data_IF_183514790064
#
_entry.id   IF_183514790064
#
_cell.length_a   1.000
_cell.length_b   1.000
_cell.length_c   1.000
_cell.angle_alpha   90.00
_cell.angle_beta   90.00
_cell.angle_gamma   90.00
#
_symmetry.space_group_name_H-M   'P 1'
#
loop_
_entity.id
_entity.type
_entity.pdbx_description
1 polymer ?
#
# COMPACT_ATOMS: atom_id res chain seq x y z
N UNK A 1 -13.22 -19.38 15.71
CA UNK A 1 -11.76 -18.92 14.79
C UNK A 1 -11.59 -17.73 14.70
N UNK A 2 -10.92 -16.79 15.21
CA UNK A 2 -10.50 -15.41 14.26
C UNK A 2 -10.16 -14.97 13.00
N UNK A 3 -11.09 -14.74 12.50
CA UNK A 3 -10.56 -14.38 10.80
C UNK A 3 -9.93 -12.62 10.72
N UNK A 4 -9.24 -12.61 11.79
CA UNK A 4 -9.20 -10.98 11.43
C UNK A 4 -7.73 -11.27 10.86
N UNK A 5 -7.42 -9.98 10.10
CA UNK A 5 -6.41 -9.46 9.24
C UNK A 5 -5.37 -8.81 9.70
N UNK A 6 -4.27 -8.71 9.68
CA UNK A 6 -3.29 -8.06 10.11
C UNK A 6 -2.58 -6.99 9.07
N UNK A 7 -2.14 -6.32 9.31
CA UNK A 7 -1.31 -5.03 7.86
C UNK A 7 -0.46 -4.31 9.14
N UNK A 8 0.89 -4.44 8.24
CA UNK A 8 2.06 -3.67 9.72
C UNK A 8 2.90 -2.81 8.10
N UNK A 9 2.55 -1.59 8.29
CA UNK A 9 2.86 -0.20 7.29
C UNK A 9 4.05 0.28 7.85
N UNK A 10 4.40 0.71 6.33
CA UNK A 10 6.21 1.17 6.42
C UNK A 10 7.00 0.20 6.73
N UNK A 11 7.09 -0.46 5.99
CA UNK A 11 8.35 -1.52 6.41
C UNK A 11 9.44 -1.50 4.77
N UNK A 12 10.40 -1.39 5.36
CA UNK A 12 11.63 -0.85 4.33
C UNK A 12 12.50 -2.04 4.26
N UNK A 13 12.98 -2.88 5.05
CA UNK A 13 14.01 -4.16 5.25
C UNK A 13 13.19 -5.44 4.91
N UNK A 14 14.24 -5.86 4.52
CA UNK A 14 13.82 -7.58 4.08
C UNK A 14 14.01 -8.25 5.38
N UNK A 15 14.66 -7.95 6.36
CA UNK A 15 14.55 -8.45 7.80
C UNK A 15 13.19 -8.34 8.39
N UNK A 16 12.68 -7.38 8.07
CA UNK A 16 11.67 -6.96 8.64
C UNK A 16 10.36 -7.66 8.04
N UNK A 17 9.87 -8.12 6.63
CA UNK A 17 9.33 -8.43 6.14
C UNK A 17 9.70 -9.83 6.08
N UNK A 18 10.69 -10.57 6.32
CA UNK A 18 10.83 -12.07 6.33
C UNK A 18 9.97 -12.72 8.32
N UNK A 19 10.33 -11.18 8.93
CA UNK A 19 9.76 -10.89 10.51
C UNK A 19 7.99 -11.38 10.21
N UNK A 20 7.51 -10.63 9.62
CA UNK A 20 5.83 -10.49 9.37
C UNK A 20 5.70 -11.76 8.73
N UNK A 21 6.58 -12.16 7.18
CA UNK A 21 5.87 -13.47 7.04
C UNK A 21 6.19 -14.83 8.01
N UNK A 22 6.98 -14.66 9.22
CA UNK A 22 7.37 -15.75 10.17
C UNK A 22 5.91 -15.67 10.84
N UNK A 23 5.49 -14.69 11.23
CA UNK A 23 3.74 -13.81 12.02
C UNK A 23 2.87 -14.36 11.63
N UNK A 24 2.60 -14.67 10.40
CA UNK A 24 1.93 -14.79 9.94
C UNK A 24 0.75 -13.33 9.58
N UNK A 25 1.62 -12.38 9.08
CA UNK A 25 1.22 -10.91 8.91
C UNK A 25 0.48 -11.23 7.47
N UNK A 26 -0.62 -10.80 7.27
CA UNK A 26 -1.49 -10.91 6.29
C UNK A 26 -0.90 -9.85 5.00
N UNK A 27 -0.60 -8.46 5.34
CA UNK A 27 -0.46 -7.30 4.75
C UNK A 27 0.84 -6.56 5.10
N UNK A 28 2.08 -6.38 4.09
CA UNK A 28 2.92 -5.62 4.43
C UNK A 28 2.43 -4.20 3.58
N UNK A 29 2.88 -2.87 3.82
CA UNK A 29 2.66 -1.85 3.28
C UNK A 29 3.93 -0.92 2.92
N UNK A 30 4.07 -0.39 2.17
CA UNK A 30 5.11 0.17 1.64
C UNK A 30 4.88 1.68 1.36
N UNK A 31 5.32 2.45 1.98
CA UNK A 31 5.28 4.42 2.16
C UNK A 31 5.20 4.45 0.81
N UNK A 32 5.12 5.52 -0.16
CA UNK A 32 5.04 6.03 -1.16
C UNK A 32 5.24 7.49 -1.25
N UNK A 33 5.05 7.97 0.17
CA UNK A 33 5.14 9.38 1.04
C UNK A 33 5.89 9.84 1.08
N UNK A 34 6.48 10.58 0.92
CA UNK A 34 8.42 11.66 0.57
C UNK A 34 8.41 11.98 2.06
N UNK A 35 6.86 12.70 2.17
CA UNK A 35 7.27 13.71 3.64
C UNK A 35 6.87 12.48 4.80
N UNK A 36 7.03 11.08 4.61
CA UNK A 36 6.96 9.83 5.93
C UNK A 36 8.54 9.57 6.04
N UNK A 37 8.59 9.55 7.35
CA UNK A 37 10.12 8.83 7.88
C UNK A 37 10.29 7.84 7.18
N UNK A 38 8.78 6.81 6.88
CA UNK A 38 8.95 5.43 6.24
C UNK A 38 9.05 5.61 5.28
N UNK A 39 9.39 6.31 4.72
CA UNK A 39 9.17 6.47 2.81
C UNK A 39 9.88 5.24 2.09
N UNK A 40 9.92 4.70 1.23
CA UNK A 40 10.46 3.65 0.53
C UNK A 40 11.10 4.01 -0.36
N UNK A 41 12.20 3.87 -1.36
CA UNK A 41 12.28 4.36 -2.72
C UNK A 41 12.12 3.12 -3.63
N UNK A 42 11.54 3.35 -4.72
CA UNK A 42 11.40 2.72 -5.81
C UNK A 42 12.20 1.08 -5.83
N UNK A 43 13.57 0.99 -6.05
CA UNK A 43 14.33 0.08 -6.06
C UNK A 43 13.72 -0.74 -4.59
N UNK A 44 13.95 -0.18 -3.53
CA UNK A 44 14.10 -1.17 -1.99
C UNK A 44 12.39 -1.97 -2.62
N UNK A 45 11.42 -0.72 -2.92
CA UNK A 45 10.00 -1.70 -2.68
C UNK A 45 10.25 -2.86 -3.75
N UNK A 46 10.71 -2.65 -4.88
CA UNK A 46 10.87 -3.83 -5.97
C UNK A 46 10.89 -5.25 -5.24
N UNK A 47 12.66 -4.71 -4.50
CA UNK A 47 13.39 -6.12 -3.63
C UNK A 47 11.76 -6.36 -2.58
N UNK A 48 11.26 -6.12 -2.19
CA UNK A 48 10.42 -6.52 -1.24
C UNK A 48 9.35 -7.19 -1.59
N UNK A 49 8.64 -6.68 -2.59
CA UNK A 49 7.99 -7.31 -3.33
C UNK A 49 8.02 -8.24 -4.33
N UNK A 50 9.31 -8.78 -4.78
CA UNK A 50 10.09 -9.47 -5.64
C UNK A 50 10.13 -10.69 -4.25
N UNK A 51 10.63 -10.40 -3.18
CA UNK A 51 10.38 -11.56 -2.10
C UNK A 51 9.20 -11.86 -1.57
N UNK A 52 8.31 -11.35 -1.54
CA UNK A 52 7.44 -11.44 -1.10
C UNK A 52 5.91 -12.19 -2.00
N UNK A 53 6.68 -12.51 -3.18
CA UNK A 53 6.12 -13.16 -4.61
C UNK A 53 6.02 -14.93 -3.90
N UNK A 54 4.57 -15.33 -3.72
CA UNK A 54 4.49 -17.07 -3.68
C UNK A 54 4.69 -17.33 -2.12
N UNK A 55 4.85 -16.10 -1.22
CA UNK A 55 4.32 -16.13 0.26
C UNK A 55 3.26 -15.79 0.62
N UNK A 56 2.86 -15.80 1.95
CA UNK A 56 1.33 -15.69 2.43
C UNK A 56 1.49 -14.37 2.87
N UNK A 57 1.69 -13.89 1.98
CA UNK A 57 1.47 -12.17 2.57
C UNK A 57 1.44 -11.44 1.50
N UNK A 58 0.47 -10.50 1.57
CA UNK A 58 0.59 -9.21 0.44
C UNK A 58 0.57 -8.21 0.06
N UNK A 59 1.08 -7.17 -0.53
CA UNK A 59 2.24 -6.15 -0.87
C UNK A 59 0.52 -5.13 -1.10
N UNK A 60 0.97 -4.00 -0.23
CA UNK A 60 0.26 -2.65 0.05
C UNK A 60 0.86 -1.40 -0.53
N UNK A 61 0.86 -0.79 -1.57
CA UNK A 61 1.89 0.42 -1.58
C UNK A 61 0.48 1.68 -0.65
N UNK A 62 1.38 2.65 -0.59
CA UNK A 62 0.32 3.22 0.20
C UNK A 62 0.80 4.98 -0.35
N UNK A 63 -0.06 5.55 -0.22
CA UNK A 63 0.03 7.12 -1.75
C UNK A 63 -0.82 7.91 -0.28
N UNK A 64 -0.08 9.58 -0.98
CA UNK A 64 -1.27 10.49 -0.08
C UNK A 64 -1.23 11.17 -1.05
N UNK A 65 -2.02 11.73 -2.00
CA UNK A 65 -2.52 12.82 -2.76
C UNK A 65 -1.46 12.72 -3.53
N UNK A 66 -0.69 11.42 -4.53
CA UNK A 66 0.04 11.33 -5.19
C UNK A 66 -0.42 12.02 -6.77
N UNK A 67 0.02 12.31 -7.62
CA UNK A 67 0.30 12.80 -9.04
C UNK A 67 -0.65 11.76 -9.57
N UNK A 68 -1.70 11.76 -10.46
CA UNK A 68 -2.08 10.68 -10.76
C UNK A 68 -1.27 9.93 -11.69
N UNK A 69 -0.98 10.94 -12.72
CA UNK A 69 0.45 10.34 -13.83
C UNK A 69 1.02 9.17 -12.81
N UNK A 70 2.21 10.18 -12.17
CA UNK A 70 3.13 9.39 -11.52
C UNK A 70 2.50 7.97 -10.80
N UNK A 71 1.58 8.17 -9.86
CA UNK A 71 0.74 6.87 -9.48
C UNK A 71 0.58 5.86 -10.88
N UNK A 72 -0.29 6.28 -12.07
CA UNK A 72 0.16 4.98 -12.82
C UNK A 72 1.54 4.74 -13.60
N UNK A 73 2.67 5.48 -13.49
CA UNK A 73 3.84 5.24 -13.86
C UNK A 73 4.63 3.91 -12.68
N UNK A 74 3.84 4.36 -11.72
CA UNK A 74 4.42 3.26 -10.54
C UNK A 74 3.73 2.32 -10.27
N UNK A 75 2.41 1.96 -10.88
CA UNK A 75 1.60 1.13 -10.69
C UNK A 75 1.87 -0.06 -12.04
N UNK A 76 2.50 0.74 -13.29
CA UNK A 76 3.55 -0.40 -14.13
C UNK A 76 4.18 -0.95 -14.21
N UNK A 77 4.88 -0.45 -12.97
CA UNK A 77 6.36 -0.65 -12.69
C UNK A 77 6.38 -1.76 -11.63
N UNK A 78 5.70 -1.57 -10.73
CA UNK A 78 5.36 -2.10 -9.52
C UNK A 78 3.87 -2.92 -9.22
N UNK A 79 4.22 -4.31 -8.87
CA UNK A 79 3.07 -5.56 -8.94
C UNK A 79 2.50 -5.39 -7.82
N UNK A 80 1.75 -4.42 -6.89
CA UNK A 80 1.46 -4.58 -5.90
C UNK A 80 0.06 -5.39 -5.70
N UNK A 81 -0.24 -5.89 -4.85
CA UNK A 81 -1.35 -6.50 -4.62
C UNK A 81 -2.93 -5.80 -4.48
N UNK A 82 -2.28 -4.39 -3.59
CA UNK A 82 -3.22 -3.90 -3.11
C UNK A 82 -2.60 -2.32 -3.40
N UNK A 83 -3.32 -1.02 -3.43
CA UNK A 83 -3.19 0.33 -3.16
C UNK A 83 -4.08 0.95 -2.09
N UNK A 84 -3.19 1.62 -1.26
CA UNK A 84 -4.38 2.37 -0.57
C UNK A 84 -3.66 3.82 -0.66
N UNK A 85 -5.29 4.20 -0.58
CA UNK A 85 -5.17 5.96 -0.64
C UNK A 85 -5.56 6.53 0.85
N UNK A 86 -4.06 7.47 1.35
CA UNK A 86 -4.23 7.70 2.58
C UNK A 86 -4.72 9.52 2.74
N UNK A 87 -4.73 9.73 2.02
CA UNK A 87 -5.24 11.61 1.58
C UNK A 87 -6.55 12.00 1.50
N UNK A 88 -6.38 12.57 0.49
CA UNK A 88 -7.87 13.80 0.24
C UNK A 88 -8.06 13.26 -1.31
N UNK A 89 -7.72 12.25 -1.55
CA UNK A 89 -8.45 11.39 -3.05
C UNK A 89 -9.21 11.17 -3.21
N UNK A 90 -10.27 11.86 -4.40
CA UNK A 90 -11.85 12.23 -4.57
C UNK A 90 -12.31 10.80 -5.58
N UNK A 91 -13.48 10.92 -5.82
CA UNK A 91 -14.32 9.45 -6.48
C UNK A 91 -13.67 9.83 -7.96
N UNK A 92 -13.24 11.08 -8.35
CA UNK A 92 -12.85 10.76 -9.61
C UNK A 92 -11.32 10.45 -9.85
N UNK A 93 -10.67 10.79 -8.52
CA UNK A 93 -9.34 10.34 -8.86
C UNK A 93 -9.26 8.78 -8.75
N UNK A 94 -10.18 8.54 -8.03
CA UNK A 94 -10.70 6.68 -7.37
C UNK A 94 -10.96 5.79 -9.52
N UNK A 95 -11.50 6.78 -9.93
CA UNK A 95 -12.23 6.54 -11.02
C UNK A 95 -10.91 6.58 -11.78
N UNK A 96 -9.73 7.65 -11.88
CA UNK A 96 -9.29 7.33 -13.07
C UNK A 96 -7.75 6.40 -13.00
N UNK A 97 -7.90 6.20 -11.52
CA UNK A 97 -7.03 5.08 -11.20
C UNK A 97 -7.67 3.78 -11.98
N UNK A 98 -8.72 3.45 -11.76
CA UNK A 98 -9.63 2.19 -12.12
C UNK A 98 -9.56 1.64 -13.43
N UNK A 99 -9.77 2.88 -13.97
CA UNK A 99 -9.49 2.86 -15.50
C UNK A 99 -7.99 2.42 -16.34
N UNK A 100 -7.32 2.74 -15.48
CA UNK A 100 -5.51 1.89 -16.35
C UNK A 100 -5.10 1.06 -15.08
N UNK A 101 -5.86 0.34 -14.48
CA UNK A 101 -5.35 -0.52 -13.47
C UNK A 101 -6.56 -1.23 -12.53
N UNK A 102 -6.11 -2.68 -12.59
CA UNK A 102 -7.63 -3.88 -11.97
C UNK A 102 -6.59 -3.85 -10.41
N UNK A 103 -5.88 -2.71 -10.31
CA UNK A 103 -5.56 -2.77 -8.84
C UNK A 103 -6.76 -2.63 -7.65
N UNK A 104 -6.82 -3.28 -6.47
CA UNK A 104 -7.84 -2.98 -5.96
C UNK A 104 -7.44 -2.04 -4.51
N UNK A 105 -8.45 -1.11 -4.29
CA UNK A 105 -7.73 0.36 -3.77
C UNK A 105 -8.59 0.11 -2.59
N UNK A 106 -7.79 0.61 -1.24
CA UNK A 106 -8.19 0.68 -0.04
C UNK A 106 -8.61 1.85 0.06
N UNK A 107 -9.44 2.91 0.40
CA UNK A 107 -9.84 4.23 0.64
C UNK A 107 -10.10 4.64 2.26
N UNK A 108 -8.55 4.98 2.96
CA UNK A 108 -8.83 5.73 4.08
C UNK A 108 -9.53 6.97 4.55
N UNK A 109 -10.26 7.00 5.25
CA UNK A 109 -11.21 8.29 5.99
C UNK A 109 -10.68 8.40 7.20
N UNK A 110 -10.55 9.59 7.94
CA UNK A 110 -10.39 10.26 8.84
C UNK A 110 -11.81 10.58 9.52
N UNK A 111 -11.73 10.27 10.35
CA UNK A 111 -12.93 10.51 11.50
C UNK A 111 -12.48 10.95 12.89
N UNK A 112 -12.38 12.44 13.00
CA UNK A 112 -12.31 13.01 14.27
C UNK A 112 -13.38 12.90 15.62
N UNK A 113 -14.37 12.62 15.02
CA UNK A 113 -15.35 12.73 15.70
C UNK A 113 -16.29 11.90 15.18
N UNK A 114 -16.98 11.29 16.33
CA UNK A 114 -18.68 10.72 15.88
C UNK A 114 -19.80 11.31 14.82
N UNK A 115 -19.19 12.83 15.35
CA UNK A 115 -20.24 13.75 14.00
C UNK A 115 -19.91 13.49 12.62
N UNK A 116 -19.07 12.74 12.67
CA UNK A 116 -18.43 12.84 11.32
C UNK A 116 -18.78 11.57 10.32
N UNK A 117 -19.94 10.69 11.15
CA UNK A 117 -20.39 9.43 10.21
C UNK A 117 -21.46 10.31 9.63
#
# INVERSE_FOLDING_TARGET
>A
MNNSKIKICGIKKIETLKCCIQNNINYFGLIFYKKSPRYISYESAQDLINYSKNKNISSVGVFVNENIEYLHKILKKLNFNFIQLHGEENNQYIKDVKKNSNIKIIKVISVSTLADF
#
